data_IF_840732967003
#
_entry.id   IF_840732967003
#
_cell.length_a   1.000
_cell.length_b   1.000
_cell.length_c   1.000
_cell.angle_alpha   90.00
_cell.angle_beta   90.00
_cell.angle_gamma   90.00
#
_symmetry.space_group_name_H-M   'P 1'
#
loop_
_entity.id
_entity.type
_entity.pdbx_description
1 polymer ?
#
# COMPACT_ATOMS: atom_id res chain seq x y z
N UNK A 1 0.77 -3.01 6.96
CA UNK A 1 2.18 -1.28 6.22
C UNK A 1 0.87 -0.09 5.58
N UNK A 2 1.46 1.08 5.83
CA UNK A 2 0.50 1.83 5.61
C UNK A 2 1.10 3.08 4.85
N UNK A 3 0.53 3.10 3.36
CA UNK A 3 1.35 4.02 2.13
C UNK A 3 0.90 5.73 2.67
N UNK A 4 1.73 6.09 2.82
CA UNK A 4 1.27 7.81 2.95
C UNK A 4 2.03 8.76 1.52
N UNK A 5 0.78 9.68 1.31
CA UNK A 5 1.95 10.35 0.30
C UNK A 5 2.96 11.44 -0.03
N UNK A 6 3.04 11.60 1.36
CA UNK A 6 4.77 12.51 2.30
C UNK A 6 5.54 11.06 2.34
N UNK A 7 5.45 10.48 3.37
CA UNK A 7 6.14 9.30 4.28
C UNK A 7 6.20 8.17 3.27
N UNK A 8 5.18 7.64 1.90
CA UNK A 8 5.79 6.74 1.30
C UNK A 8 5.30 5.27 2.06
N UNK A 9 5.94 4.10 2.29
CA UNK A 9 5.52 3.25 2.87
C UNK A 9 6.33 3.04 4.79
N UNK A 10 5.58 3.29 4.97
CA UNK A 10 5.83 3.08 6.78
C UNK A 10 4.97 1.83 7.87
N UNK A 11 5.45 1.71 8.85
CA UNK A 11 4.91 0.70 9.66
C UNK A 11 4.05 1.33 10.38
N UNK A 12 3.05 0.82 11.17
CA UNK A 12 1.35 1.02 11.88
C UNK A 12 2.16 1.89 13.33
N UNK A 13 3.89 1.08 13.72
CA UNK A 13 3.98 1.78 15.03
C UNK A 13 4.77 3.76 14.82
N UNK A 14 4.99 3.83 13.75
CA UNK A 14 5.61 5.26 13.22
C UNK A 14 4.99 6.48 13.53
N UNK A 15 5.71 7.34 14.31
CA UNK A 15 4.80 8.65 14.96
C UNK A 15 5.33 9.72 13.73
N UNK A 16 3.86 9.91 13.07
CA UNK A 16 3.46 11.28 11.84
C UNK A 16 3.70 12.18 12.60
N UNK A 17 3.97 13.40 12.13
CA UNK A 17 3.44 14.77 12.37
C UNK A 17 2.19 15.35 11.52
N UNK A 18 1.52 16.07 11.66
CA UNK A 18 0.34 16.26 10.88
C UNK A 18 0.73 17.24 9.45
N UNK A 19 0.07 16.27 8.56
CA UNK A 19 0.79 17.04 6.93
C UNK A 19 -1.43 16.63 6.56
N UNK A 20 -1.04 17.86 5.21
CA UNK A 20 -2.14 17.93 4.37
C UNK A 20 -1.96 17.35 2.78
N UNK A 21 -0.36 16.80 2.72
CA UNK A 21 -0.45 16.01 1.11
C UNK A 21 -1.52 15.00 1.25
N UNK A 22 -1.93 15.20 0.11
CA UNK A 22 -2.98 13.77 -0.02
C UNK A 22 -2.79 13.00 -1.55
N UNK A 23 -3.01 12.13 -2.38
CA UNK A 23 -2.71 11.23 -3.29
C UNK A 23 -3.03 11.76 -4.40
N UNK A 24 -2.96 12.56 -4.84
CA UNK A 24 -3.47 13.10 -6.52
C UNK A 24 -2.84 11.79 -7.54
N UNK A 25 -3.22 12.19 -8.76
CA UNK A 25 -2.45 11.21 -9.82
C UNK A 25 -1.44 12.06 -10.35
N UNK A 26 -0.82 12.99 -10.13
CA UNK A 26 0.56 13.42 -10.35
C UNK A 26 1.26 12.80 -8.82
N UNK A 27 1.02 13.23 -8.01
CA UNK A 27 1.63 12.44 -6.83
C UNK A 27 1.97 11.19 -6.91
N UNK A 28 1.11 10.23 -7.24
CA UNK A 28 1.34 8.91 -7.27
C UNK A 28 1.46 8.47 -8.54
N UNK A 29 2.14 9.34 -9.90
CA UNK A 29 2.99 8.90 -10.93
C UNK A 29 4.19 9.48 -10.56
N UNK A 30 4.66 10.49 -9.48
CA UNK A 30 6.07 11.12 -9.22
C UNK A 30 6.28 9.83 -8.26
N UNK A 31 5.60 9.25 -6.82
CA UNK A 31 5.71 7.95 -6.31
C UNK A 31 6.31 6.56 -7.25
N UNK A 32 5.66 6.72 -8.71
CA UNK A 32 5.96 5.70 -9.24
C UNK A 32 7.18 5.79 -9.68
N UNK A 33 7.57 6.63 -10.11
CA UNK A 33 8.81 7.07 -10.77
C UNK A 33 9.65 6.60 -10.33
N UNK A 34 10.17 6.88 -8.61
CA UNK A 34 10.49 6.95 -7.72
C UNK A 34 10.79 5.99 -6.98
N UNK A 35 9.65 4.49 -7.51
CA UNK A 35 9.01 3.92 -6.29
C UNK A 35 10.25 2.81 -6.02
N UNK A 36 11.04 2.25 -7.17
CA UNK A 36 12.36 1.28 -6.37
C UNK A 36 13.47 2.29 -5.30
N UNK A 37 13.92 3.11 -5.63
CA UNK A 37 15.06 3.84 -5.33
C UNK A 37 14.55 4.36 -3.78
N UNK A 38 12.94 5.05 -3.98
CA UNK A 38 13.24 6.23 -3.24
C UNK A 38 11.73 5.62 -1.71
N UNK A 39 11.09 4.58 -2.14
CA UNK A 39 10.10 4.03 -1.46
C UNK A 39 10.10 2.48 -1.16
N UNK A 40 11.02 1.59 -1.65
CA UNK A 40 10.73 0.49 -1.32
C UNK A 40 12.42 -0.22 -1.11
N UNK A 41 13.44 -0.01 -1.40
CA UNK A 41 14.47 -0.27 -0.88
C UNK A 41 15.37 0.26 0.65
N UNK A 42 14.31 1.68 1.34
CA UNK A 42 14.47 2.01 2.83
C UNK A 42 13.06 1.12 3.55
N UNK A 43 12.53 0.77 2.79
CA UNK A 43 11.23 -0.21 3.24
C UNK A 43 11.43 -1.49 4.01
N UNK A 44 10.90 -1.38 5.14
CA UNK A 44 11.07 -3.11 5.75
C UNK A 44 10.20 -3.97 5.60
N UNK A 45 10.03 -4.55 4.53
CA UNK A 45 9.25 -5.63 4.30
C UNK A 45 9.48 -6.80 4.84
N UNK A 46 8.26 -7.57 5.34
CA UNK A 46 8.26 -8.72 6.23
C UNK A 46 9.14 -10.16 5.20
N UNK A 47 9.63 -10.73 5.62
CA UNK A 47 10.11 -11.79 4.93
C UNK A 47 9.27 -13.01 4.31
N UNK A 48 7.33 -12.84 4.71
CA UNK A 48 6.91 -13.20 3.91
C UNK A 48 5.60 -12.40 4.36
N UNK A 49 4.43 -12.76 2.75
CA UNK A 49 3.64 -12.17 2.97
C UNK A 49 2.17 -13.23 2.32
N UNK A 50 1.30 -13.11 3.09
CA UNK A 50 -0.12 -13.99 3.12
C UNK A 50 -1.18 -13.18 2.11
N UNK A 51 -2.21 -13.32 2.56
CA UNK A 51 -3.41 -12.99 1.84
C UNK A 51 -3.38 -10.93 1.91
N UNK A 52 -3.56 -10.02 1.15
CA UNK A 52 -3.45 -8.87 0.69
C UNK A 52 -4.65 -8.32 0.71
N UNK A 53 -5.07 -7.04 1.28
CA UNK A 53 -5.91 -6.38 0.79
C UNK A 53 -5.62 -5.09 0.80
N UNK A 54 -5.97 -4.57 -0.46
CA UNK A 54 -5.30 -2.94 -0.25
C UNK A 54 -6.77 -1.99 -0.50
N UNK A 55 -6.33 -1.35 0.65
CA UNK A 55 -7.52 -0.62 1.14
C UNK A 55 -6.99 1.04 0.71
N UNK A 56 -7.82 1.62 0.36
CA UNK A 56 -7.59 3.27 0.30
C UNK A 56 -8.38 3.80 -1.36
N UNK A 57 -8.02 5.23 -1.66
CA UNK A 57 -8.59 5.52 -3.03
C UNK A 57 -7.44 5.10 -4.13
N UNK A 58 -8.29 5.07 -4.77
CA UNK A 58 -7.77 4.38 -6.76
C UNK A 58 -6.25 4.92 -7.04
N UNK A 59 -5.63 5.87 -6.48
CA UNK A 59 -4.38 6.59 -6.30
C UNK A 59 -3.08 5.48 -5.58
N UNK A 60 -3.91 5.87 -4.03
CA UNK A 60 -3.34 4.67 -3.49
C UNK A 60 -3.03 3.37 -3.78
N UNK A 61 -4.26 2.53 -4.50
CA UNK A 61 -4.13 1.26 -4.58
C UNK A 61 -3.05 0.71 -5.66
N UNK A 62 -2.85 2.06 -6.43
CA UNK A 62 -2.32 2.00 -8.04
C UNK A 62 -0.86 1.79 -7.35
N UNK A 63 -0.31 3.26 -6.60
CA UNK A 63 0.76 2.60 -6.00
C UNK A 63 1.55 1.59 -5.63
N UNK A 64 0.25 1.02 -4.25
CA UNK A 64 0.82 -0.09 -3.66
C UNK A 64 0.30 -1.20 -4.21
N UNK A 65 0.10 -1.46 -5.07
CA UNK A 65 -0.21 -3.12 -7.04
C UNK A 65 1.20 -2.71 -7.42
N UNK A 66 1.80 -1.43 -8.11
CA UNK A 66 3.21 -1.43 -8.43
C UNK A 66 4.32 -2.02 -7.15
N UNK A 67 4.26 -1.60 -5.40
CA UNK A 67 4.86 -1.91 -5.16
C UNK A 67 5.09 -3.14 -4.67
N UNK A 68 3.77 -3.99 -4.86
CA UNK A 68 3.50 -5.56 -4.23
C UNK A 68 4.32 -6.54 -5.81
N UNK A 69 4.20 -5.84 -7.00
CA UNK A 69 4.52 -6.42 -8.43
C UNK A 69 6.23 -5.94 -8.30
N UNK A 70 6.62 -5.00 -8.05
CA UNK A 70 8.40 -4.86 -7.23
C UNK A 70 9.01 -5.81 -6.78
N UNK A 71 8.46 -5.98 -5.16
CA UNK A 71 8.24 -6.95 -4.25
C UNK A 71 8.54 -8.24 -4.61
N UNK A 72 7.94 -8.77 -5.45
CA UNK A 72 7.65 -10.48 -6.21
C UNK A 72 8.59 -10.11 -7.01
N UNK A 73 9.38 -9.26 -8.02
CA UNK A 73 10.34 -9.28 -8.96
C UNK A 73 11.29 -9.11 -8.75
N UNK A 74 11.86 -8.29 -7.74
CA UNK A 74 13.33 -7.87 -7.05
C UNK A 74 13.46 -8.52 -5.93
N UNK A 75 12.65 -9.42 -5.24
CA UNK A 75 12.96 -10.38 -3.77
C UNK A 75 12.44 -12.02 -3.89
N UNK A 76 11.59 -12.16 -5.06
CA UNK A 76 10.62 -13.55 -4.71
C UNK A 76 9.65 -13.60 -3.68
N UNK A 77 9.56 -12.34 -2.98
CA UNK A 77 8.47 -12.15 -1.85
C UNK A 77 7.25 -11.93 -2.52
N UNK A 78 5.89 -12.83 -2.85
CA UNK A 78 4.92 -13.01 -3.73
C UNK A 78 3.56 -12.85 -2.76
N UNK A 79 2.51 -12.52 -2.95
CA UNK A 79 1.45 -12.49 -1.84
C UNK A 79 0.82 -13.76 -2.90
N UNK A 80 0.13 -14.33 -1.72
CA UNK A 80 -0.77 -15.65 -1.55
C UNK A 80 -2.29 -14.88 -2.41
N UNK A 81 -2.79 -14.12 -1.76
CA UNK A 81 -3.49 -13.40 -2.80
C UNK A 81 -4.09 -11.83 -2.86
N UNK A 82 -4.09 -11.52 -3.72
CA UNK A 82 -4.18 -9.74 -3.50
C UNK A 82 -6.09 -9.05 -3.77
N UNK A 83 -6.69 -8.49 -3.03
CA UNK A 83 -7.58 -8.47 -2.90
C UNK A 83 -7.84 -6.25 -2.58
N UNK A 84 -8.94 -5.59 -3.26
CA UNK A 84 -8.75 -4.36 -3.62
C UNK A 84 -10.04 -3.94 -2.75
N UNK A 85 -10.50 -3.20 -2.02
CA UNK A 85 -11.74 -2.11 -1.51
C UNK A 85 -12.42 -2.03 -2.55
N UNK A 86 -13.58 -1.56 -2.90
CA UNK A 86 -14.18 -1.01 -4.11
C UNK A 86 -15.44 -0.15 -3.49
N UNK A 87 -15.99 0.85 -4.07
CA UNK A 87 -17.03 1.29 -3.54
C UNK A 87 -16.70 2.63 -2.28
N UNK A 88 -17.69 3.01 -1.67
CA UNK A 88 -17.93 3.96 -1.06
C UNK A 88 -16.85 4.05 0.63
N UNK A 89 -16.71 4.45 1.71
CA UNK A 89 -16.24 4.31 2.72
C UNK A 89 -16.96 3.45 3.92
N UNK A 90 -17.94 3.21 3.85
CA UNK A 90 -18.77 2.43 4.34
C UNK A 90 -18.61 0.82 3.79
N UNK A 91 -18.69 0.63 2.45
CA UNK A 91 -18.15 -0.20 1.81
C UNK A 91 -16.99 -0.91 2.08
N UNK A 92 -15.70 -0.07 2.08
CA UNK A 92 -14.92 -0.31 1.95
C UNK A 92 -14.34 -0.75 3.35
N UNK A 93 -14.97 -0.50 4.77
CA UNK A 93 -14.56 -0.80 5.86
C UNK A 93 -15.14 -2.03 6.31
N UNK A 94 -16.66 -2.35 5.48
CA UNK A 94 -17.40 -3.65 5.81
C UNK A 94 -16.46 -4.47 4.87
N UNK A 95 -15.54 -4.27 3.82
CA UNK A 95 -14.52 -5.21 2.90
C UNK A 95 -13.98 -5.00 4.07
N UNK A 96 -12.92 -4.47 4.46
CA UNK A 96 -11.87 -4.30 5.55
C UNK A 96 -12.33 -5.63 6.55
N UNK A 97 -13.65 -5.64 7.39
CA UNK A 97 -14.05 -6.32 8.44
C UNK A 97 -14.08 -7.89 7.53
N UNK A 98 -14.52 -8.25 6.34
CA UNK A 98 -14.44 -9.36 6.12
C UNK A 98 -13.34 -9.74 5.84
N UNK A 99 -12.13 -9.45 5.91
CA UNK A 99 -10.99 -10.00 5.30
C UNK A 99 -10.35 -10.09 6.50
N UNK A 100 -10.20 -9.20 7.77
CA UNK A 100 -9.79 -9.51 8.67
C UNK A 100 -10.63 -10.50 9.69
N UNK A 101 -11.54 -11.14 9.35
CA UNK A 101 -12.34 -12.60 9.76
C UNK A 101 -12.06 -13.85 8.93
N UNK A 102 -11.13 -13.38 8.15
CA UNK A 102 -10.73 -14.61 7.07
C UNK A 102 -9.66 -15.01 6.96
N UNK A 103 -8.91 -14.35 7.51
CA UNK A 103 -7.38 -14.56 8.19
C UNK A 103 -6.86 -15.09 9.52
#
# INVERSE_FOLDING_TARGET
MILSALHGFITPDTVIGPYDQRMSPERADEMLAALATHYMLPARWPASIGPVLLAGGAQYRRVMRAALRWLADCTGIEPANITETSGGIGEQRAQLGRFLRAI
#
